data_IF_035340510617
#
_entry.id   IF_035340510617
#
_cell.length_a   1.000
_cell.length_b   1.000
_cell.length_c   1.000
_cell.angle_alpha   90.00
_cell.angle_beta   90.00
_cell.angle_gamma   90.00
#
_symmetry.space_group_name_H-M   'P 1'
#
loop_
_entity.id
_entity.type
_entity.pdbx_description
1 polymer ?
#
# COMPACT_ATOMS: atom_id res chain seq x y z
N UNK A 1 -0.86 19.16 14.48
CA UNK A 1 -0.96 17.44 14.17
C UNK A 1 -1.89 16.75 14.19
N UNK A 2 -2.47 16.49 13.44
CA UNK A 2 -3.86 15.88 12.89
C UNK A 2 -3.63 14.48 13.45
N UNK A 3 -5.11 13.76 14.03
CA UNK A 3 -4.53 12.84 15.05
C UNK A 3 -5.07 11.26 13.44
N UNK A 4 -4.05 10.51 13.69
CA UNK A 4 -3.71 9.06 12.85
C UNK A 4 -4.43 7.76 13.50
N UNK A 5 -4.80 7.25 12.35
CA UNK A 5 -5.42 5.81 13.11
C UNK A 5 -4.59 4.98 12.38
N UNK A 6 -3.86 4.06 12.63
CA UNK A 6 -3.10 2.87 12.00
C UNK A 6 -3.72 1.61 11.96
N UNK A 7 -3.95 1.26 10.59
CA UNK A 7 -4.96 0.27 9.87
C UNK A 7 -4.40 -0.53 9.47
N UNK A 8 -3.40 -0.88 9.41
CA UNK A 8 -2.33 -2.09 9.32
C UNK A 8 -1.15 -1.64 9.28
N UNK A 9 -0.08 -2.80 10.14
CA UNK A 9 1.13 -2.83 10.18
C UNK A 9 1.83 -3.83 9.88
N UNK A 10 2.71 -4.11 9.07
CA UNK A 10 3.63 -5.15 9.26
C UNK A 10 4.94 -4.49 8.69
N UNK A 11 6.16 -5.45 9.06
CA UNK A 11 7.31 -5.06 8.67
C UNK A 11 8.61 -3.79 8.74
N UNK A 12 7.81 -3.38 7.21
CA UNK A 12 8.05 -2.20 6.50
C UNK A 12 6.95 -1.46 5.94
N UNK A 13 5.83 -2.05 6.00
CA UNK A 13 4.64 -1.06 5.50
C UNK A 13 3.60 -0.89 6.97
N UNK A 14 3.67 0.93 7.05
CA UNK A 14 2.52 0.81 7.96
C UNK A 14 0.86 1.84 6.93
N UNK A 15 0.07 1.38 7.36
CA UNK A 15 -1.16 1.85 6.71
C UNK A 15 -1.65 3.09 7.77
N UNK A 16 -2.28 3.68 7.29
CA UNK A 16 -2.69 4.91 8.47
C UNK A 16 -3.87 5.65 7.90
N UNK A 17 -4.88 6.13 8.58
CA UNK A 17 -5.98 7.36 7.87
C UNK A 17 -5.86 8.33 9.00
N UNK A 18 -5.62 9.42 8.27
CA UNK A 18 -6.09 10.95 9.17
C UNK A 18 -7.24 11.29 9.84
N UNK A 19 -8.02 10.93 11.31
CA UNK A 19 -9.18 11.33 11.43
C UNK A 19 -9.91 12.17 11.15
N UNK A 20 -9.01 13.58 11.58
CA UNK A 20 -9.88 14.90 10.83
C UNK A 20 -9.77 15.38 9.61
N UNK A 21 -8.66 14.80 8.49
CA UNK A 21 -8.78 14.97 7.50
C UNK A 21 -9.17 14.21 6.41
N UNK A 22 -9.40 13.06 6.70
CA UNK A 22 -9.82 11.31 6.44
C UNK A 22 -8.82 11.11 5.29
N UNK A 23 -7.48 11.54 5.04
CA UNK A 23 -5.96 11.44 3.86
C UNK A 23 -6.04 9.78 4.25
N UNK A 24 -5.45 9.34 3.51
CA UNK A 24 -4.94 7.68 4.04
C UNK A 24 -3.25 7.91 3.68
N UNK A 25 -2.42 7.31 4.28
CA UNK A 25 -1.27 7.21 4.15
C UNK A 25 -0.51 5.78 4.19
N UNK A 26 0.40 5.67 3.48
CA UNK A 26 0.91 4.45 3.14
C UNK A 26 2.29 4.69 3.23
N UNK A 27 2.88 4.21 4.68
CA UNK A 27 4.58 4.33 4.69
C UNK A 27 4.99 3.34 4.04
N UNK A 28 6.07 3.16 3.40
CA UNK A 28 6.84 2.00 3.09
C UNK A 28 8.35 2.33 3.47
N UNK A 29 9.44 1.75 3.83
CA UNK A 29 10.23 2.21 4.28
C UNK A 29 10.80 3.38 4.29
N UNK A 30 11.20 4.30 3.58
CA UNK A 30 11.35 5.97 3.08
C UNK A 30 10.45 6.52 2.57
N UNK A 31 9.58 5.85 1.94
CA UNK A 31 8.49 6.66 1.13
C UNK A 31 7.25 6.89 1.64
N UNK A 32 6.67 7.72 1.51
CA UNK A 32 5.31 8.20 2.24
C UNK A 32 4.26 8.71 0.93
N UNK A 33 3.23 7.57 0.68
CA UNK A 33 2.35 7.87 -0.22
C UNK A 33 1.32 8.32 0.24
N UNK A 34 0.37 9.32 0.14
CA UNK A 34 -1.01 10.00 0.73
C UNK A 34 -2.03 10.03 -0.63
N UNK A 35 -3.14 9.43 0.09
CA UNK A 35 -4.17 9.42 -0.89
C UNK A 35 -5.23 11.11 -0.07
N UNK A 36 -5.61 11.73 -0.83
CA UNK A 36 -6.85 12.57 -0.28
C UNK A 36 -8.37 12.10 -0.34
N UNK A 37 -8.27 11.29 -1.51
CA UNK A 37 -9.56 10.92 -1.94
C UNK A 37 -9.79 8.85 -1.48
N UNK A 38 -10.76 8.39 -0.96
CA UNK A 38 -11.29 7.14 -0.43
C UNK A 38 -10.95 6.28 -1.99
N UNK A 39 -11.51 6.83 -2.99
CA UNK A 39 -11.27 6.03 -4.32
C UNK A 39 -10.16 6.10 -4.91
N UNK A 40 -9.31 6.82 -4.90
CA UNK A 40 -8.02 6.64 -4.92
C UNK A 40 -7.09 5.71 -4.28
N UNK A 41 -7.37 5.71 -2.82
CA UNK A 41 -6.48 4.40 -2.07
C UNK A 41 -6.96 3.21 -2.63
N UNK A 42 -8.44 3.07 -2.75
CA UNK A 42 -9.13 1.95 -3.23
C UNK A 42 -8.84 1.48 -4.66
N UNK A 43 -8.50 2.19 -5.77
CA UNK A 43 -8.09 1.95 -7.30
C UNK A 43 -6.68 1.80 -7.11
N UNK A 44 -5.95 2.01 -5.80
CA UNK A 44 -4.71 1.62 -5.62
C UNK A 44 -4.70 0.41 -5.00
N UNK A 45 -4.96 0.16 -4.32
CA UNK A 45 -5.02 -1.09 -3.83
C UNK A 45 -5.65 -2.17 -4.67
N UNK A 46 -6.58 -1.95 -5.34
CA UNK A 46 -6.92 -2.58 -6.34
C UNK A 46 -6.51 -3.26 -7.46
N UNK A 47 -5.01 -2.01 -8.18
CA UNK A 47 -4.23 -2.45 -8.59
C UNK A 47 -3.40 -3.29 -8.60
N UNK A 48 -2.95 -3.08 -7.23
CA UNK A 48 -1.88 -4.11 -6.41
C UNK A 48 -2.32 -5.29 -6.21
N UNK A 49 -3.12 -5.39 -6.01
CA UNK A 49 -3.65 -6.93 -5.75
C UNK A 49 -4.19 -8.13 -7.25
N UNK A 50 -4.79 -6.91 -8.31
CA UNK A 50 -4.63 -7.48 -9.37
C UNK A 50 -3.04 -8.22 -10.33
N UNK A 51 -2.09 -7.67 -9.52
CA UNK A 51 -0.68 -8.18 -10.17
C UNK A 51 -0.17 -9.58 -9.51
N UNK A 52 0.05 -10.21 -10.06
CA UNK A 52 0.68 -11.24 -10.24
C UNK A 52 2.04 -11.50 -10.14
N UNK A 53 3.02 -11.83 -9.28
CA UNK A 53 4.26 -11.81 -8.77
C UNK A 53 4.63 -12.54 -10.16
N UNK A 54 4.47 -14.24 -10.48
CA UNK A 54 5.25 -15.10 -10.84
C UNK A 54 5.07 -14.46 -12.35
N UNK A 55 3.50 -13.96 -12.88
CA UNK A 55 3.32 -13.21 -14.24
C UNK A 55 4.19 -12.00 -14.80
N UNK A 56 4.88 -11.56 -13.69
CA UNK A 56 4.89 -9.71 -14.03
C UNK A 56 6.30 -9.68 -13.14
N UNK A 57 6.96 -10.55 -12.62
CA UNK A 57 8.43 -9.97 -12.15
C UNK A 57 9.60 -10.03 -13.19
N UNK A 58 10.35 -9.06 -12.99
CA UNK A 58 11.79 -8.83 -13.77
C UNK A 58 12.81 -9.09 -13.77
N UNK A 59 13.93 -9.54 -14.14
CA UNK A 59 15.24 -9.60 -13.15
C UNK A 59 15.59 -8.27 -13.32
N UNK A 60 16.08 -8.14 -12.08
CA UNK A 60 16.85 -6.92 -12.08
C UNK A 60 18.88 -6.92 -12.08
N UNK A 61 19.42 -6.15 -11.74
CA UNK A 61 20.65 -6.27 -12.35
C UNK A 61 21.53 -6.82 -11.17
N UNK A 62 20.85 -7.09 -9.90
CA UNK A 62 21.40 -7.69 -8.73
C UNK A 62 21.37 -9.35 -8.91
N UNK A 63 20.32 -9.59 -9.89
CA UNK A 63 19.84 -11.28 -10.05
C UNK A 63 18.98 -11.05 -9.54
N UNK A 64 17.94 -10.52 -8.12
CA UNK A 64 17.27 -10.65 -7.60
C UNK A 64 15.58 -10.70 -8.78
N UNK A 65 14.54 -11.14 -8.68
CA UNK A 65 13.59 -10.84 -9.41
C UNK A 65 12.43 -9.79 -8.73
N UNK A 66 12.07 -9.03 -9.28
CA UNK A 66 11.17 -8.13 -8.50
C UNK A 66 10.04 -7.68 -9.91
N UNK A 67 9.30 -7.58 -8.71
CA UNK A 67 7.64 -6.61 -10.07
C UNK A 67 7.82 -5.44 -9.30
N UNK A 68 7.65 -4.44 -10.34
CA UNK A 68 7.32 -3.12 -10.14
C UNK A 68 6.35 -2.75 -10.63
N UNK A 69 6.38 -1.96 -9.07
CA UNK A 69 4.41 -0.99 -8.85
C UNK A 69 4.86 0.38 -8.95
N UNK A 70 3.61 0.82 -10.06
CA UNK A 70 3.56 2.43 -10.24
C UNK A 70 3.14 2.75 -9.13
N UNK A 71 3.58 4.24 -8.54
CA UNK A 71 3.05 4.99 -7.77
C UNK A 71 2.30 5.77 -7.99
N UNK A 72 1.67 6.70 -7.08
CA UNK A 72 0.62 7.80 -8.04
C UNK A 72 1.35 9.39 -8.71
N UNK A 73 2.71 8.78 -8.18
CA UNK A 73 3.54 9.67 -8.71
C UNK A 73 4.44 9.18 -10.03
N UNK A 74 4.42 9.81 -11.43
CA UNK A 74 5.15 9.22 -12.39
C UNK A 74 6.39 8.76 -12.49
N UNK A 75 7.38 9.52 -11.63
CA UNK A 75 8.70 9.86 -11.48
C UNK A 75 9.28 8.57 -10.34
N UNK A 76 8.07 8.04 -9.51
CA UNK A 76 8.32 7.23 -8.40
C UNK A 76 8.37 5.46 -8.63
N UNK A 77 8.67 4.35 -8.17
CA UNK A 77 8.06 3.33 -8.80
C UNK A 77 8.65 2.56 -7.64
N UNK A 78 7.51 1.47 -7.08
CA UNK A 78 8.51 0.74 -5.68
C UNK A 78 9.30 -0.42 -6.77
N UNK A 79 10.02 -1.03 -6.44
CA UNK A 79 10.30 -2.48 -6.50
C UNK A 79 10.29 -3.19 -5.71
N UNK A 80 9.71 -4.60 -5.62
CA UNK A 80 9.13 -5.30 -4.63
C UNK A 80 9.93 -6.67 -5.16
N UNK A 81 10.84 -7.15 -3.90
CA UNK A 81 10.91 -8.80 -3.74
C UNK A 81 9.50 -9.52 -3.58
N UNK A 82 9.11 -11.11 -3.93
CA UNK A 82 7.96 -11.83 -3.88
C UNK A 82 7.49 -11.67 -2.52
N UNK A 83 8.01 -11.37 -1.56
CA UNK A 83 7.72 -11.85 0.07
C UNK A 83 7.53 -10.22 0.57
N UNK A 84 8.56 -9.47 -0.10
CA UNK A 84 7.90 -7.92 0.21
C UNK A 84 6.73 -7.46 -0.63
N UNK A 85 6.02 -8.08 -2.09
CA UNK A 85 5.04 -7.55 -2.18
C UNK A 85 4.20 -8.20 -2.03
N UNK A 86 3.96 -9.66 -1.70
CA UNK A 86 2.90 -10.49 -0.65
C UNK A 86 2.72 -9.66 0.19
N UNK A 87 3.45 -9.26 1.14
CA UNK A 87 3.38 -8.26 2.67
C UNK A 87 3.00 -7.27 2.55
N UNK A 88 3.52 -6.18 1.69
CA UNK A 88 2.51 -5.30 0.72
C UNK A 88 1.49 -5.13 0.79
N UNK A 89 0.98 -6.49 -0.20
CA UNK A 89 -0.71 -6.55 -0.52
C UNK A 89 -1.47 -7.33 0.33
N UNK A 90 -0.68 -7.75 1.05
CA UNK A 90 -1.44 -8.20 2.64
C UNK A 90 -1.83 -6.74 3.62
N UNK A 91 -0.93 -6.27 3.88
CA UNK A 91 -1.20 -5.00 4.27
C UNK A 91 -2.06 -4.06 4.01
N UNK A 92 -2.24 -3.75 2.45
CA UNK A 92 -3.52 -3.08 2.08
C UNK A 92 -4.91 -3.53 1.85
N UNK A 93 -4.50 -4.86 2.21
CA UNK A 93 -6.33 -5.90 2.37
C UNK A 93 -6.44 -5.68 3.69
N UNK A 94 -5.38 -5.92 4.51
CA UNK A 94 -5.80 -5.47 5.77
C UNK A 94 -6.37 -4.05 6.26
N UNK A 95 -5.90 -3.19 5.67
CA UNK A 95 -6.58 -1.82 5.81
C UNK A 95 -7.51 -1.20 5.76
N UNK A 96 -8.00 -1.93 4.64
CA UNK A 96 -9.42 -1.75 4.09
C UNK A 96 -10.36 -2.80 4.78
N UNK A 97 -9.88 -4.14 5.37
CA UNK A 97 -10.81 -4.56 6.36
C UNK A 97 -11.10 -4.04 7.72
N UNK A 98 -9.82 -3.54 8.13
CA UNK A 98 -10.10 -2.62 9.55
C UNK A 98 -11.52 -1.46 9.27
N UNK A 99 -10.96 -0.89 7.69
CA UNK A 99 -11.86 -0.14 7.72
C UNK A 99 -13.09 0.30 7.47
N UNK A 100 -13.87 -1.17 7.17
CA UNK A 100 -15.09 -1.27 6.62
C UNK A 100 -15.74 -2.17 8.10
N UNK A 101 -14.75 -2.74 9.47
CA UNK A 101 -15.18 -2.85 10.65
C UNK A 101 -15.58 -1.86 11.12
N UNK A 102 -14.43 -0.63 11.09
CA UNK A 102 -14.98 0.55 12.06
C UNK A 102 -16.12 1.06 11.49
N UNK A 103 -16.51 1.08 10.47
CA UNK A 103 -17.80 2.08 9.81
C UNK A 103 -19.04 1.40 9.71
N UNK A 104 -19.01 -0.05 10.15
CA UNK A 104 -19.81 -0.68 10.63
C UNK A 104 -20.22 -0.59 12.47
N UNK A 105 -19.52 0.18 12.88
CA UNK A 105 -19.67 -0.04 14.29
C UNK A 105 -19.77 1.94 14.50
N UNK A 106 -20.11 2.66 13.70
CA UNK A 106 -20.25 4.01 13.71
C UNK A 106 -21.53 3.96 13.28
#
# INVERSE_FOLDING_TARGET
MCKTRVLSWNAQTMISQCIDCREFSIWHNNILLSFSRREDFTAFKRSVQAMDFDDLALPFPDGELRIVLRTPSEDVRFSFAGDEFENFSHSLGEALHVLEVIELMQ
#
